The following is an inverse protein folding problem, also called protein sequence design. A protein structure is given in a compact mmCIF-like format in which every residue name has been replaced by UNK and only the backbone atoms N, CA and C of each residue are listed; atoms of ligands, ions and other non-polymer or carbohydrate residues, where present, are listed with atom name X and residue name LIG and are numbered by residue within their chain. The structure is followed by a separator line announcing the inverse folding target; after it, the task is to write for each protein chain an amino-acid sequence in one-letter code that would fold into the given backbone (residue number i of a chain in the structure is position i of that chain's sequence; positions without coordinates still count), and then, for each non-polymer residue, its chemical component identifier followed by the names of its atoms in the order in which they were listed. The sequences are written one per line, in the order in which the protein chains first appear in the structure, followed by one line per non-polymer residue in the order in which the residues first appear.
data_IF_506887389392
#
_entry.id   IF_506887389392
#
_cell.length_a   1.000
_cell.length_b   1.000
_cell.length_c   1.000
_cell.angle_alpha   90.00
_cell.angle_beta   90.00
_cell.angle_gamma   90.00
#
_symmetry.space_group_name_H-M   'P 1'
#
loop_
_entity.id
_entity.type
_entity.pdbx_description
1 polymer ?
#
# COMPACT_ATOMS: atom_id res chain seq x y z
N UNK A 1 5.67 5.91 -16.39
CA UNK A 1 4.78 4.61 -16.73
C UNK A 1 4.00 4.14 -15.91
N UNK A 2 2.33 4.24 -16.03
CA UNK A 2 1.98 3.69 -15.03
C UNK A 2 1.76 2.08 -15.15
N UNK A 3 2.37 1.36 -14.67
CA UNK A 3 2.15 -0.37 -14.92
C UNK A 3 1.46 -0.38 -13.60
N UNK A 4 0.19 -1.33 -13.92
CA UNK A 4 -0.98 -1.59 -13.48
C UNK A 4 -0.73 -3.00 -12.97
N UNK A 5 -0.31 -3.02 -12.13
CA UNK A 5 0.05 -4.18 -11.64
C UNK A 5 -1.00 -5.56 -11.65
N UNK A 6 -2.02 -5.07 -11.08
CA UNK A 6 -3.50 -6.36 -11.10
C UNK A 6 -4.69 -6.43 -12.27
N UNK A 7 -4.46 -5.67 -13.45
CA UNK A 7 -5.63 -5.25 -14.69
C UNK A 7 -5.78 -7.05 -14.23
N UNK A 8 -7.29 -7.44 -14.50
CA UNK A 8 -7.76 -8.79 -14.81
C UNK A 8 -7.13 -9.39 -13.76
N UNK A 9 -6.42 -9.25 -12.97
CA UNK A 9 -6.49 -10.88 -11.98
C UNK A 9 -7.37 -10.98 -10.73
N UNK A 10 -7.75 -12.18 -10.22
CA UNK A 10 -8.69 -12.66 -9.59
C UNK A 10 -8.09 -13.69 -8.88
N UNK A 11 -8.16 -13.77 -7.43
CA UNK A 11 -7.85 -14.28 -6.32
C UNK A 11 -6.28 -14.28 -6.11
N UNK A 12 -5.92 -13.24 -6.02
CA UNK A 12 -4.56 -12.99 -5.63
C UNK A 12 -4.52 -12.50 -4.22
N UNK A 13 -2.75 -12.76 -3.59
CA UNK A 13 -2.41 -12.37 -2.60
C UNK A 13 -1.37 -11.53 -2.52
N UNK A 14 -1.02 -10.65 -2.01
CA UNK A 14 0.92 -9.81 -2.01
C UNK A 14 0.81 -9.87 -0.60
N UNK A 15 1.92 -10.86 -0.40
CA UNK A 15 2.10 -10.40 1.25
C UNK A 15 3.69 -10.30 1.57
N UNK A 16 4.13 -9.12 2.29
CA UNK A 16 5.51 -8.92 3.06
C UNK A 16 6.05 -8.29 1.82
N UNK A 17 5.84 -7.68 0.94
CA UNK A 17 6.27 -6.82 -0.58
C UNK A 17 6.44 -5.95 -0.37
N UNK A 18 7.29 -5.15 -1.48
CA UNK A 18 7.43 -3.62 -1.68
C UNK A 18 6.55 -4.35 -3.59
N UNK A 19 6.05 -3.26 -3.50
CA UNK A 19 5.04 -3.05 -4.56
C UNK A 19 5.57 -1.42 -5.19
N UNK A 20 6.54 -1.16 -6.44
CA UNK A 20 7.26 0.00 -7.09
C UNK A 20 5.96 0.43 -8.32
N UNK A 21 5.81 1.39 -8.45
CA UNK A 21 4.38 1.38 -9.16
C UNK A 21 3.20 1.49 -8.93
N UNK A 22 2.74 1.54 -7.55
CA UNK A 22 1.38 1.21 -7.24
C UNK A 22 0.45 0.22 -7.36
N UNK A 23 -0.44 -0.17 -7.18
CA UNK A 23 -1.68 -0.92 -7.27
C UNK A 23 -2.56 -0.16 -8.43
N UNK A 24 -3.01 -0.84 -9.33
CA UNK A 24 -4.07 -0.77 -10.16
C UNK A 24 -5.33 -1.81 -10.93
N UNK A 25 -6.29 -1.64 -10.54
CA UNK A 25 -7.09 -1.92 -11.46
C UNK A 25 -8.28 -1.69 -12.00
N UNK A 26 -9.26 -2.36 -13.17
CA UNK A 26 -10.20 -1.65 -13.49
C UNK A 26 -11.22 -2.34 -14.18
N UNK A 27 -12.67 -2.56 -13.85
CA UNK A 27 -13.77 -3.20 -14.20
C UNK A 27 -13.87 -3.91 -13.59
N UNK A 28 -14.91 -5.32 -13.86
CA UNK A 28 -15.48 -6.03 -12.60
C UNK A 28 -14.30 -7.17 -12.75
N UNK A 29 -12.99 -6.96 -13.02
CA UNK A 29 -12.25 -8.14 -13.59
C UNK A 29 -10.92 -8.32 -12.74
N UNK A 30 -11.47 -7.18 -11.39
CA UNK A 30 -10.25 -7.82 -10.08
C UNK A 30 -11.21 -7.75 -9.08
N UNK A 31 -10.86 -9.19 -8.70
CA UNK A 31 -12.05 -9.68 -7.44
C UNK A 31 -11.22 -10.86 -6.70
N UNK A 32 -11.28 -10.38 -5.24
CA UNK A 32 -10.54 -11.47 -4.16
C UNK A 32 -9.12 -11.05 -4.13
N UNK A 33 -8.38 -10.01 -4.34
CA UNK A 33 -7.14 -9.39 -4.10
C UNK A 33 -6.87 -8.99 -2.70
N UNK A 34 -5.94 -9.53 -2.34
CA UNK A 34 -5.46 -9.18 -0.67
C UNK A 34 -3.96 -8.72 -0.72
N UNK A 35 -3.70 -7.96 0.10
CA UNK A 35 -2.49 -7.13 0.00
C UNK A 35 -2.18 -6.74 1.65
N UNK A 36 -1.28 -7.29 1.93
CA UNK A 36 -1.25 -7.72 3.18
C UNK A 36 0.46 -7.53 3.78
N UNK A 37 0.99 -6.29 4.93
CA UNK A 37 2.18 -6.38 5.11
C UNK A 37 3.17 -5.48 3.59
N UNK A 38 2.23 -4.97 2.88
CA UNK A 38 3.25 -4.45 1.89
C UNK A 38 4.03 -3.17 2.13
N UNK A 39 5.02 -2.56 1.46
CA UNK A 39 5.40 -1.52 1.18
C UNK A 39 4.93 -0.79 -0.19
N UNK A 40 3.92 -0.22 -0.31
CA UNK A 40 3.37 0.62 -1.85
C UNK A 40 4.04 1.91 -2.19
N UNK A 41 4.89 1.97 -2.99
CA UNK A 41 5.16 2.65 -3.49
C UNK A 41 4.57 3.03 -4.85
N UNK A 42 3.48 4.50 -4.82
CA UNK A 42 2.72 4.89 -5.62
C UNK A 42 1.37 4.35 -5.19
N UNK A 43 0.18 4.86 -6.31
CA UNK A 43 -1.10 4.96 -6.14
C UNK A 43 -1.63 3.42 -6.07
N UNK A 44 -2.79 3.27 -4.99
CA UNK A 44 -3.91 2.08 -5.00
C UNK A 44 -5.21 2.68 -5.47
N UNK A 45 -5.16 2.07 -6.73
CA UNK A 45 -6.02 2.74 -7.78
C UNK A 45 -7.13 1.46 -8.40
N UNK A 46 -8.71 1.06 -8.02
CA UNK A 46 -9.57 0.05 -8.46
C UNK A 46 -10.51 1.36 -8.66
N UNK A 47 -11.04 0.86 -10.22
CA UNK A 47 -12.57 0.94 -10.50
C UNK A 47 -13.54 -0.18 -10.71
N UNK A 48 -14.71 0.17 -10.43
CA UNK A 48 -15.95 -1.22 -10.56
C UNK A 48 -16.43 -1.15 -9.61
N UNK A 49 -17.67 -2.09 -9.45
CA UNK A 49 -18.74 -1.57 -8.43
C UNK A 49 -18.72 -2.95 -7.71
N UNK A 50 -18.21 -4.11 -7.57
CA UNK A 50 -17.68 -5.33 -7.53
C UNK A 50 -16.47 -5.92 -7.30
N UNK A 51 -15.47 -4.93 -6.64
CA UNK A 51 -14.19 -5.29 -6.42
C UNK A 51 -13.80 -5.82 -4.97
N UNK A 52 -13.39 -6.91 -4.72
CA UNK A 52 -13.59 -7.34 -3.32
C UNK A 52 -12.35 -7.11 -3.03
N UNK A 53 -11.44 -6.02 -2.59
CA UNK A 53 -10.01 -5.96 -2.67
C UNK A 53 -9.71 -5.52 -0.96
N UNK A 54 -8.53 -6.53 -0.27
CA UNK A 54 -8.65 -5.52 1.09
C UNK A 54 -6.92 -5.17 0.94
N UNK A 55 -6.22 -4.50 1.69
CA UNK A 55 -5.28 -3.48 1.97
C UNK A 55 -5.09 -3.06 3.25
N UNK A 56 -3.96 -4.50 4.28
CA UNK A 56 -3.93 -4.53 5.22
C UNK A 56 -2.77 -4.47 5.51
N UNK A 57 -2.38 -3.94 6.79
CA UNK A 57 -1.28 -3.79 7.73
C UNK A 57 -0.10 -3.18 6.59
N UNK A 58 -0.36 -2.01 5.67
CA UNK A 58 0.69 -1.61 4.67
C UNK A 58 1.12 -0.39 4.82
N UNK A 59 2.23 -0.27 4.33
CA UNK A 59 3.10 1.25 4.28
C UNK A 59 2.44 1.99 2.53
N UNK A 60 2.10 2.91 2.81
CA UNK A 60 1.27 3.37 1.45
C UNK A 60 1.95 4.68 1.29
N UNK A 61 2.78 4.93 0.16
CA UNK A 61 3.41 6.34 0.03
C UNK A 61 3.13 6.80 -1.63
N UNK A 62 3.48 8.15 -1.61
CA UNK A 62 2.77 8.69 -3.01
C UNK A 62 1.96 9.20 -2.68
N UNK A 63 2.25 10.64 -3.56
CA UNK A 63 0.89 11.54 -3.96
C UNK A 63 0.14 11.65 -4.29
N UNK A 64 -0.51 10.21 -4.98
CA UNK A 64 -1.42 9.35 -5.93
C UNK A 64 -3.19 9.21 -5.52
N UNK A 65 -3.10 9.37 -3.96
CA UNK A 65 -4.54 9.08 -3.53
C UNK A 65 -5.37 10.21 -4.40
N UNK A 66 -4.70 11.13 -5.11
CA UNK A 66 -5.95 11.86 -5.25
C UNK A 66 -6.76 11.29 -6.53
N UNK A 67 -7.80 10.82 -6.64
CA UNK A 67 -8.84 10.24 -7.72
C UNK A 67 -10.18 9.93 -6.88
N UNK A 68 -11.21 11.36 -7.88
CA UNK A 68 -12.43 11.54 -7.85
C UNK A 68 -13.40 10.34 -7.70
N UNK A 69 -13.19 9.21 -8.19
CA UNK A 69 -13.79 8.20 -9.34
C UNK A 69 -13.23 7.09 -8.69
N UNK A 70 -12.51 6.20 -7.71
CA UNK A 70 -11.46 5.13 -7.56
C UNK A 70 -11.82 4.57 -6.57
N UNK A 71 -11.45 3.11 -6.38
CA UNK A 71 -11.15 2.44 -5.52
C UNK A 71 -12.96 2.07 -4.66
N UNK A 72 -13.87 2.05 -5.23
CA UNK A 72 -15.02 1.41 -5.30
C UNK A 72 -15.06 -0.23 -4.59
N UNK A 73 -15.27 -0.41 -3.41
CA UNK A 73 -15.11 -2.12 -2.97
C UNK A 73 -13.70 -2.32 -2.09
N UNK A 74 -12.85 -1.26 -2.08
CA UNK A 74 -11.54 -1.75 -1.63
C UNK A 74 -11.82 -1.52 -0.06
N UNK A 75 -11.22 -2.07 0.79
CA UNK A 75 -10.68 -2.20 1.94
C UNK A 75 -9.49 -1.92 2.74
N UNK A 76 -9.45 -0.87 3.56
CA UNK A 76 -8.05 -0.11 4.20
C UNK A 76 -7.67 -0.85 5.11
N UNK A 77 -7.55 -1.93 6.04
CA UNK A 77 -7.46 -1.54 7.42
C UNK A 77 -6.05 -2.26 8.31
N UNK A 78 -5.94 -1.03 9.38
CA UNK A 78 -4.36 -1.00 9.91
C UNK A 78 -3.37 0.11 9.10
N UNK A 79 -3.58 0.32 7.92
CA UNK A 79 -2.04 1.09 7.47
C UNK A 79 -1.96 2.27 7.62
N UNK A 80 -0.78 2.71 6.80
CA UNK A 80 -0.28 3.94 7.16
C UNK A 80 -0.01 4.67 5.73
N UNK A 81 -0.57 5.73 5.23
CA UNK A 81 -0.64 6.67 4.58
C UNK A 81 0.36 7.70 4.94
N UNK A 82 1.01 7.78 4.03
CA UNK A 82 1.94 9.09 4.30
C UNK A 82 1.43 9.93 2.68
N UNK A 83 1.36 11.26 3.04
CA UNK A 83 0.75 11.96 1.79
C UNK A 83 1.48 13.66 2.03
N UNK A 84 1.99 14.28 1.17
CA UNK A 84 2.54 15.37 0.66
C UNK A 84 1.50 16.65 0.98
N UNK A 85 0.75 16.41 0.89
CA UNK A 85 -0.65 17.42 0.95
C UNK A 85 -1.65 17.04 1.77
N UNK A 86 -2.70 17.74 2.10
CA UNK A 86 -3.89 17.12 2.78
C UNK A 86 -4.97 16.82 1.85
N UNK A 87 -4.99 15.25 1.74
CA UNK A 87 -6.08 14.97 0.34
C UNK A 87 -7.53 15.01 0.59
N UNK A 88 -8.10 15.73 -0.24
CA UNK A 88 -9.61 14.66 -0.03
C UNK A 88 -9.95 13.23 -0.64
N UNK A 89 -9.86 12.60 0.50
CA UNK A 89 -9.70 11.07 0.13
C UNK A 89 -11.04 10.98 -0.73
N UNK A 90 -10.78 11.25 -2.08
CA UNK A 90 -11.81 10.98 -2.99
C UNK A 90 -12.57 10.12 -3.45
N UNK A 91 -12.31 8.93 -3.15
CA UNK A 91 -13.18 7.59 -3.04
C UNK A 91 -14.05 7.51 -2.36
N UNK A 92 -15.31 7.47 -3.62
CA UNK A 92 -16.89 6.94 -3.28
C UNK A 92 -16.38 5.37 -3.08
N UNK A 93 -17.09 5.05 -1.56
CA UNK A 93 -17.39 3.68 -1.55
C UNK A 93 -15.93 2.60 -1.38
N UNK A 94 -15.22 3.34 -0.87
CA UNK A 94 -13.84 2.18 -0.11
C UNK A 94 -14.68 2.43 1.00
N UNK A 95 -14.00 1.55 2.25
CA UNK A 95 -13.97 0.96 3.39
C UNK A 95 -12.92 1.54 4.44
N UNK A 96 -12.33 2.20 5.63
CA UNK A 96 -11.30 2.64 6.23
C UNK A 96 -11.74 2.27 7.39
N UNK A 97 -10.69 1.26 7.87
CA UNK A 97 -10.56 0.73 9.49
C UNK A 97 -9.26 0.96 10.07
N UNK A 98 -9.07 2.01 11.14
CA UNK A 98 -8.14 1.84 11.88
C UNK A 98 -6.95 2.30 10.93
N UNK A 99 -6.65 3.16 10.29
CA UNK A 99 -5.68 3.86 9.30
C UNK A 99 -5.40 4.98 9.73
N UNK A 100 -3.97 5.04 9.57
CA UNK A 100 -2.67 6.47 10.35
C UNK A 100 -3.14 7.20 8.98
N UNK A 101 -3.58 8.32 9.17
CA UNK A 101 -2.95 9.22 7.25
C UNK A 101 -2.03 10.49 8.52
N UNK A 102 -0.96 9.88 7.39
CA UNK A 102 0.35 11.28 7.80
C UNK A 102 0.36 11.94 6.98
N UNK A 103 0.05 13.40 7.05
CA UNK A 103 0.09 14.10 6.84
C UNK A 103 0.83 15.25 6.20
N UNK A 104 2.03 15.68 5.53
CA UNK A 104 2.95 16.54 5.07
C UNK A 104 2.68 18.07 4.91
N UNK A 105 3.05 18.80 6.14
CA UNK A 105 2.52 20.16 6.67
C UNK A 105 1.48 20.05 7.51
N UNK A 106 0.65 19.06 7.85
CA UNK A 106 -0.75 18.65 8.48
C UNK A 106 -1.51 18.79 7.50
N UNK A 107 -3.39 18.49 8.19
CA UNK A 107 -4.84 18.84 7.31
C UNK A 107 -5.61 18.06 7.92
N UNK A 108 -6.67 17.92 7.19
CA UNK A 108 -7.40 16.70 7.69
C UNK A 108 -8.00 16.69 6.27
N UNK A 109 -8.27 15.20 6.44
CA UNK A 109 -8.62 13.79 5.58
C UNK A 109 -9.93 14.33 5.28
N UNK A 110 -10.57 14.98 4.06
CA UNK A 110 -12.23 14.48 4.41
C UNK A 110 -12.62 13.46 3.07
N UNK A 111 -13.27 12.90 4.17
CA UNK A 111 -13.60 11.52 3.15
C UNK A 111 -14.67 11.74 1.97
N UNK A 112 -15.25 11.37 0.97
CA UNK A 112 -15.68 11.57 0.21
C UNK A 112 -17.00 10.94 0.66
N UNK A 113 -18.46 11.41 -0.40
CA UNK A 113 -19.72 10.67 -0.14
C UNK A 113 -19.64 9.41 -0.16
N UNK A 114 -20.06 8.10 0.90
CA UNK A 114 -20.29 6.73 0.98
C UNK A 114 -18.67 5.98 1.02
N UNK A 115 -18.00 7.01 2.06
CA UNK A 115 -16.99 6.40 2.16
C UNK A 115 -16.79 5.69 3.84
N UNK A 116 -16.86 4.81 4.18
CA UNK A 116 -16.58 3.89 5.43
C UNK A 116 -15.61 4.31 6.08
N UNK A 117 -15.46 5.90 6.77
CA UNK A 117 -14.42 6.52 7.10
C UNK A 117 -14.89 7.05 8.89
N UNK A 118 -15.98 7.65 9.36
CA UNK A 118 -16.40 8.34 10.64
C UNK A 118 -16.55 6.68 11.69
N UNK A 119 -15.90 7.32 12.83
CA UNK A 119 -15.97 6.26 13.44
C UNK A 119 -15.11 4.64 13.61
N UNK A 120 -14.29 5.09 12.82
CA UNK A 120 -13.85 3.80 12.55
C UNK A 120 -12.03 3.70 12.86
N UNK A 121 -11.83 4.37 13.95
CA UNK A 121 -10.70 4.06 14.49
C UNK A 121 -9.36 4.95 13.53
N UNK A 122 -9.97 5.66 12.25
CA UNK A 122 -8.99 6.09 11.68
C UNK A 122 -8.13 7.34 12.30
N UNK A 123 -7.17 7.55 12.50
CA UNK A 123 -6.40 8.77 13.07
C UNK A 123 -5.39 9.79 11.75
N UNK A 124 -4.99 11.32 12.30
CA UNK A 124 -4.57 11.87 11.49
C UNK A 124 -3.43 12.43 12.05
N UNK A 125 -2.28 13.16 11.75
CA UNK A 125 -1.17 13.44 12.51
C UNK A 125 -0.42 14.13 10.83
N UNK A 126 0.47 15.46 11.85
CA UNK A 126 1.42 15.97 10.53
C UNK A 126 2.74 15.32 9.98
N UNK A 127 2.63 14.66 9.22
CA UNK A 127 4.03 13.98 8.94
C UNK A 127 5.46 15.00 8.89
N UNK A 128 6.01 14.61 10.13
CA UNK A 128 7.18 15.44 10.03
C UNK A 128 8.21 14.49 11.04
N UNK A 129 9.47 14.63 10.43
CA UNK A 129 10.96 14.08 10.99
C UNK A 129 9.90 13.57 12.38
N UNK A 130 10.92 12.66 12.75
CA UNK A 130 10.70 11.86 14.45
C UNK A 130 9.10 11.99 14.45
N UNK A 131 7.92 12.69 13.89
CA UNK A 131 6.83 12.02 14.73
C UNK A 131 6.02 10.53 14.14
N UNK A 132 5.97 10.54 12.89
CA UNK A 132 5.22 8.71 12.47
C UNK A 132 6.64 7.62 12.14
N UNK A 133 7.84 7.82 12.02
CA UNK A 133 9.06 7.58 11.23
C UNK A 133 10.15 7.96 12.20
N UNK A 134 11.37 7.53 12.45
CA UNK A 134 12.58 7.79 13.08
C UNK A 134 13.33 9.26 11.76
N UNK A 135 12.93 8.98 10.98
CA UNK A 135 13.64 9.30 9.71
C UNK A 135 13.35 9.05 8.80
N UNK A 136 12.29 10.08 7.38
CA UNK A 136 12.70 9.84 5.79
C UNK A 136 12.62 11.35 5.17
N UNK A 137 13.69 10.75 4.64
CA UNK A 137 14.55 12.03 3.39
C UNK A 137 13.40 12.57 2.56
N UNK A 138 12.86 11.49 2.10
CA UNK A 138 11.41 11.71 1.08
C UNK A 138 10.30 11.08 1.30
N UNK A 139 9.14 11.79 1.24
CA UNK A 139 7.58 11.89 1.61
C UNK A 139 6.45 10.97 0.58
N UNK A 140 7.07 11.08 -0.91
CA UNK A 140 6.74 10.76 -1.86
C UNK A 140 6.71 9.64 -2.76
N UNK A 141 8.04 8.86 -2.31
CA UNK A 141 8.81 8.35 -3.02
C UNK A 141 9.95 7.39 -2.00
N UNK A 142 9.40 6.05 -2.27
CA UNK A 142 10.78 5.13 -1.48
C UNK A 142 12.27 5.40 -2.36
N UNK A 143 13.39 6.17 -1.24
CA UNK A 143 14.50 6.74 -2.02
C UNK A 143 15.26 5.63 -2.46
N UNK A 144 15.32 5.45 -3.96
CA UNK A 144 16.59 4.64 -4.77
C UNK A 144 17.79 4.03 -4.22
N UNK A 145 18.21 4.51 -2.80
CA UNK A 145 19.29 4.25 -2.39
C UNK A 145 19.09 4.10 -0.69
N UNK A 146 18.02 3.68 -0.59
CA UNK A 146 17.69 3.78 0.78
C UNK A 146 17.71 4.39 2.28
N UNK A 147 18.00 5.94 2.29
CA UNK A 147 18.50 6.94 3.05
C UNK A 147 17.23 7.02 3.55
N UNK A 148 16.43 6.02 4.10
CA UNK A 148 15.48 6.90 5.11
C UNK A 148 15.22 5.80 5.54
N UNK A 149 15.09 5.76 7.08
CA UNK A 149 14.59 4.54 8.38
C UNK A 149 12.69 4.81 8.96
N UNK A 150 11.98 4.68 8.02
CA UNK A 150 11.31 3.96 8.48
C UNK A 150 10.58 3.17 9.29
N UNK A 151 11.44 2.67 10.50
CA UNK A 151 11.13 2.76 11.45
C UNK A 151 10.14 3.28 12.28
N UNK A 152 9.13 3.19 13.20
CA UNK A 152 7.95 3.83 13.87
C UNK A 152 9.26 4.50 14.95
N UNK A 153 8.83 5.82 15.12
CA UNK A 153 9.67 6.38 15.88
C UNK A 153 9.02 6.39 17.51
N UNK A 154 9.81 6.42 18.72
CA UNK A 154 9.24 5.84 20.00
C UNK A 154 8.10 6.59 19.96
N UNK A 155 7.66 7.67 19.49
CA UNK A 155 6.30 8.21 20.00
C UNK A 155 5.41 8.41 18.98
N UNK A 156 5.21 7.79 18.17
CA UNK A 156 5.04 7.34 17.00
C UNK A 156 3.18 7.02 17.06
N UNK A 157 2.09 7.68 16.85
CA UNK A 157 0.91 7.58 16.86
C UNK A 157 0.40 6.41 16.36
N UNK A 158 1.33 5.86 15.50
CA UNK A 158 1.18 4.19 14.79
C UNK A 158 1.28 3.06 15.71
N UNK A 159 1.95 3.89 17.10
CA UNK A 159 2.35 2.54 17.97
C UNK A 159 0.97 2.29 19.28
N UNK A 160 0.31 1.02 18.76
CA UNK A 160 -0.58 0.46 19.29
C UNK A 160 -2.15 1.18 19.15
N UNK A 161 -2.04 1.84 17.90
CA UNK A 161 -3.44 2.63 17.30
C UNK A 161 -4.41 1.11 16.72
N UNK A 162 -3.79 -0.09 15.85
CA UNK A 162 -4.51 -0.78 15.24
C UNK A 162 -5.66 -1.54 15.89
N UNK A 163 -6.32 -2.45 15.50
CA UNK A 163 -7.05 -3.45 16.21
C UNK A 163 -6.11 -4.12 17.10
N UNK A 164 -7.07 -4.35 18.89
CA UNK A 164 -6.42 -4.86 19.36
C UNK A 164 -4.46 -4.14 20.24
N UNK A 165 -4.47 -3.10 19.87
CA UNK A 165 -3.75 -2.31 20.79
C UNK A 165 -2.06 -2.78 19.75
N UNK A 166 -2.31 -3.03 18.56
CA UNK A 166 -1.19 -3.74 17.28
C UNK A 166 -0.69 -2.44 17.10
N UNK A 167 0.40 -2.39 16.42
CA UNK A 167 1.04 -0.83 15.60
C UNK A 167 0.41 -0.94 14.01
N UNK A 168 0.04 -0.27 13.90
CA UNK A 168 -0.52 0.06 11.87
C UNK A 168 0.45 0.22 11.29
N UNK A 169 0.68 -0.06 10.08
CA UNK A 169 1.21 -0.01 8.88
C UNK A 169 2.10 -1.52 8.92
N UNK A 170 3.20 -1.60 7.86
CA UNK A 170 3.96 -2.76 7.85
C UNK A 170 4.45 -3.79 9.46
N UNK A 171 4.18 -2.85 10.68
CA UNK A 171 4.73 -3.34 11.75
C UNK A 171 3.86 -4.46 12.36
N UNK A 172 2.74 -4.39 12.51
CA UNK A 172 1.53 -5.27 12.87
C UNK A 172 1.49 -6.13 14.10
N UNK A 173 2.33 -5.75 14.62
CA UNK A 173 3.03 -6.81 16.05
C UNK A 173 2.98 -5.64 17.68
N UNK A 174 3.29 -6.36 18.67
CA UNK A 174 3.25 -5.17 19.42
C UNK A 174 4.57 -4.53 19.63
N UNK A 175 4.59 -3.26 20.21
CA UNK A 175 5.14 -2.46 19.99
C UNK A 175 7.05 -3.11 19.99
N UNK A 176 7.64 -2.45 18.66
CA UNK A 176 9.02 -3.06 18.55
C UNK A 176 9.59 -4.45 18.15
N UNK A 177 8.21 -5.02 17.01
CA UNK A 177 8.21 -5.85 16.66
C UNK A 177 8.12 -6.03 15.25
N UNK A 178 8.90 -4.74 14.78
CA UNK A 178 9.07 -3.71 13.38
C UNK A 178 9.39 -5.05 12.49
N UNK A 179 8.31 -5.14 11.41
CA UNK A 179 8.71 -5.47 9.91
C UNK A 179 9.94 -5.11 9.23
N UNK A 180 11.31 -5.30 9.09
CA UNK A 180 12.09 -4.12 8.31
C UNK A 180 12.23 -5.00 7.16
N UNK A 181 12.03 -4.00 6.11
CA UNK A 181 13.23 -4.27 4.94
C UNK A 181 14.06 -4.90 5.32
N UNK A 182 15.24 -6.23 5.01
CA UNK A 182 16.35 -6.76 5.16
C UNK A 182 16.16 -7.22 6.94
N UNK A 183 14.96 -7.12 7.78
CA UNK A 183 14.93 -7.98 8.78
C UNK A 183 14.14 -9.57 7.86
N UNK A 184 15.07 -10.57 7.58
CA UNK A 184 14.82 -11.80 6.86
C UNK A 184 14.82 -13.00 7.81
N UNK A 185 14.56 -14.09 7.51
CA UNK A 185 14.50 -15.04 5.77
C UNK A 185 13.57 -15.03 5.22
N UNK A 186 13.48 -15.11 3.63
CA UNK A 186 14.46 -15.14 2.80
C UNK A 186 13.50 -13.70 1.65
N UNK A 187 14.02 -12.89 1.25
CA UNK A 187 13.38 -12.04 0.75
C UNK A 187 13.51 -12.51 -0.59
N UNK A 188 12.98 -13.14 -1.73
CA UNK A 188 13.04 -12.88 -2.82
C UNK A 188 12.90 -11.88 -3.90
N UNK A 189 13.47 -11.07 -4.68
CA UNK A 189 12.67 -9.95 -5.29
C UNK A 189 12.44 -10.54 -6.48
N UNK A 190 11.44 -10.33 -7.15
CA UNK A 190 11.00 -11.03 -8.38
C UNK A 190 10.95 -9.42 -9.09
N UNK A 191 11.97 -9.34 -9.67
CA UNK A 191 12.49 -8.31 -10.96
C UNK A 191 11.73 -8.00 -12.18
N UNK A 192 11.42 -9.60 -12.99
CA UNK A 192 11.06 -9.12 -14.05
C UNK A 192 9.48 -10.45 -14.10
N UNK A 193 8.22 -10.39 -14.40
CA UNK A 193 7.41 -11.24 -14.90
C UNK A 193 7.17 -10.63 -16.58
N UNK A 194 7.60 -11.55 -17.40
CA UNK A 194 6.87 -11.11 -18.72
C UNK A 194 6.30 -12.26 -19.04
N UNK A 195 5.18 -12.28 -19.18
CA UNK A 195 4.13 -13.16 -19.55
C UNK A 195 3.65 -12.38 -20.96
N UNK A 196 3.83 -13.48 -22.34
CA UNK A 196 3.52 -13.30 -23.31
C UNK A 196 1.66 -13.04 -23.55
N UNK A 197 1.48 -12.20 -24.40
CA UNK A 197 0.40 -11.68 -24.44
C UNK A 197 -0.60 -12.49 -25.69
N UNK A 198 -0.02 -13.71 -26.25
CA UNK A 198 -0.38 -14.08 -27.22
C UNK A 198 0.78 -15.75 -27.07
N UNK A 199 -0.39 -17.03 -27.57
CA UNK A 199 -0.09 -18.69 -28.04
C UNK A 199 0.54 -18.03 -29.27
N UNK A 200 1.59 -18.93 -29.16
CA UNK A 200 2.36 -18.78 -30.57
C UNK A 200 1.60 -19.39 -31.59
N UNK A 201 2.04 -20.13 -32.92
CA UNK A 201 0.93 -20.32 -33.88
C UNK A 201 0.77 -21.62 -34.13
N UNK A 202 1.54 -22.63 -32.61
CA UNK A 202 1.25 -23.77 -32.59
C UNK A 202 -0.24 -23.82 -31.10
N UNK A 203 -0.16 -23.13 -30.73
CA UNK A 203 -1.28 -23.10 -29.75
C UNK A 203 -0.36 -23.02 -28.79
N UNK A 204 1.28 -22.98 -28.26
CA UNK A 204 1.97 -23.23 -27.21
C UNK A 204 2.31 -21.72 -26.70
N UNK A 205 1.67 -21.18 -25.40
CA UNK A 205 2.56 -19.75 -24.62
C UNK A 205 3.78 -20.29 -24.99
N UNK A 206 4.23 -18.77 -25.43
CA UNK A 206 5.50 -18.60 -25.06
C UNK A 206 6.40 -18.75 -23.82
N UNK A 207 7.48 -18.77 -23.64
CA UNK A 207 8.11 -19.07 -22.52
C UNK A 207 7.74 -17.71 -21.17
N UNK A 208 8.02 -18.01 -20.37
CA UNK A 208 7.16 -17.34 -18.89
C UNK A 208 8.52 -16.76 -18.68
N UNK A 209 8.95 -15.93 -18.60
CA UNK A 209 10.47 -15.80 -18.42
C UNK A 209 9.89 -14.89 -16.61
N UNK A 210 10.37 -15.46 -15.87
CA UNK A 210 10.28 -15.17 -14.35
C UNK A 210 12.05 -15.01 -13.73
N UNK A 211 12.65 -13.90 -13.44
CA UNK A 211 13.24 -13.42 -12.76
C UNK A 211 13.70 -12.94 -11.54
N UNK A 212 14.26 -13.96 -10.30
CA UNK A 212 13.88 -13.71 -8.84
C UNK A 212 15.60 -13.59 -9.08
N UNK A 213 16.14 -12.12 -7.96
CA UNK A 213 17.05 -12.11 -7.49
C UNK A 213 17.11 -12.41 -6.14
N UNK A 214 18.34 -13.08 -5.11
CA UNK A 214 18.72 -12.80 -3.78
C UNK A 214 19.26 -11.44 -3.59
N UNK A 215 18.96 -10.91 -2.13
CA UNK A 215 19.71 -9.65 -1.95
C UNK A 215 21.19 -9.79 -2.02
N UNK A 216 21.61 -9.39 -2.71
CA UNK A 216 23.59 -9.35 -2.89
C UNK A 216 23.64 -8.32 -1.60
N UNK A 217 24.66 -8.70 -1.21
CA UNK A 217 25.48 -8.62 0.16
C UNK A 217 26.03 -6.97 -0.41
#
# INVERSE_FOLDING_TARGET
MSSSLVNGMNNIQFVQCILRGGLSGSGNSVQNVVVDHCIIDGSVTFSGISNTVAVNHCLIMGSSFIGTTTNNGVTFTNNIFTLTSAPTIAHISACYYNNLFAIQGGGTVNAAANACYAGNGNQQTPLTPNNVFVNIPDFDDLPANYGGDYRLATNSVAIGMGQGGYDVGIYSGAAGTEWKDEAIPFNPHWQLLNVPTATGTTGVLAPVQIQAEAQQN
#
